data_IF_880146007968
#
_entry.id   IF_880146007968
#
_cell.length_a   1.000
_cell.length_b   1.000
_cell.length_c   1.000
_cell.angle_alpha   90.00
_cell.angle_beta   90.00
_cell.angle_gamma   90.00
#
_symmetry.space_group_name_H-M   'P 1'
#
loop_
_entity.id
_entity.type
_entity.pdbx_description
1 polymer ?
#
# COMPACT_ATOMS: atom_id res chain seq x y z
N UNK A 1 28.89 -10.86 -11.88
CA UNK A 1 29.38 -12.30 -11.90
C UNK A 1 29.08 -12.80 -10.21
N UNK A 2 28.95 -11.53 -9.18
CA UNK A 2 29.13 -12.29 -7.77
C UNK A 2 27.34 -11.78 -7.44
N UNK A 3 26.56 -10.72 -8.27
CA UNK A 3 25.19 -11.00 -7.95
C UNK A 3 24.24 -12.45 -7.98
N UNK A 4 25.25 -13.09 -9.57
CA UNK A 4 24.44 -14.87 -9.76
C UNK A 4 24.66 -15.69 -8.78
N UNK A 5 25.93 -16.09 -8.26
CA UNK A 5 26.47 -16.97 -7.58
C UNK A 5 25.83 -16.77 -5.68
N UNK A 6 25.53 -15.80 -5.30
CA UNK A 6 24.82 -15.47 -4.50
C UNK A 6 23.25 -15.13 -4.47
N UNK A 7 23.02 -15.86 -5.66
CA UNK A 7 21.44 -15.73 -5.74
C UNK A 7 20.80 -17.79 -5.97
N UNK A 8 22.17 -18.39 -6.04
CA UNK A 8 21.45 -19.57 -5.42
C UNK A 8 21.49 -20.00 -4.07
N UNK A 9 21.30 -18.67 -3.38
CA UNK A 9 21.08 -19.10 -1.99
C UNK A 9 20.10 -17.85 -1.30
N UNK A 10 19.31 -17.37 -2.32
CA UNK A 10 18.95 -16.54 -2.34
C UNK A 10 16.82 -16.56 -2.52
N UNK A 11 15.94 -16.38 -1.79
CA UNK A 11 14.70 -17.03 -2.16
C UNK A 11 13.87 -15.88 -3.24
N UNK A 12 13.25 -16.49 -4.58
CA UNK A 12 12.62 -15.11 -5.53
C UNK A 12 11.48 -14.82 -4.88
N UNK A 13 11.11 -13.31 -4.98
CA UNK A 13 10.16 -12.60 -3.99
C UNK A 13 9.07 -12.49 -5.43
N UNK A 14 7.94 -12.06 -4.75
CA UNK A 14 6.93 -11.52 -5.17
C UNK A 14 6.40 -10.73 -4.28
N UNK A 15 6.70 -9.45 -4.46
CA UNK A 15 6.15 -7.96 -4.23
C UNK A 15 4.81 -7.29 -4.57
N UNK A 16 3.83 -7.13 -3.51
CA UNK A 16 2.46 -6.57 -3.71
C UNK A 16 3.01 -5.04 -2.99
N UNK A 17 3.23 -4.22 -4.33
CA UNK A 17 3.56 -2.76 -3.83
C UNK A 17 2.72 -1.76 -3.56
N UNK A 18 1.71 -1.98 -2.52
CA UNK A 18 0.12 -0.98 -2.33
C UNK A 18 0.15 -0.16 -2.05
N UNK A 19 -0.57 0.97 -2.15
CA UNK A 19 -0.60 2.28 -1.30
C UNK A 19 -0.72 2.39 -0.04
N UNK A 20 -1.50 1.68 0.43
CA UNK A 20 -1.99 1.34 1.85
C UNK A 20 -1.37 0.09 2.79
N UNK A 21 -0.63 -0.56 1.56
CA UNK A 21 -0.35 -1.90 2.50
C UNK A 21 0.91 -2.70 1.43
N UNK A 22 1.50 -2.96 1.90
CA UNK A 22 2.85 -4.04 1.21
C UNK A 22 2.88 -5.48 1.74
N UNK A 23 3.11 -6.17 0.51
CA UNK A 23 3.09 -8.01 1.17
C UNK A 23 4.42 -8.43 0.18
N UNK A 24 4.71 -9.38 0.80
CA UNK A 24 5.73 -10.08 0.33
C UNK A 24 5.60 -11.87 0.38
N UNK A 25 5.22 -12.24 -0.49
CA UNK A 25 5.34 -13.74 -1.32
C UNK A 25 6.68 -14.56 -1.21
N UNK A 26 7.23 -15.67 -0.92
CA UNK A 26 8.43 -16.30 -0.71
C UNK A 26 7.60 -17.71 -1.40
N UNK A 27 8.02 -18.24 -2.51
CA UNK A 27 7.40 -19.52 -3.06
C UNK A 27 8.14 -20.45 -1.90
N UNK A 28 6.85 -21.44 -1.63
CA UNK A 28 6.81 -22.86 -0.53
C UNK A 28 6.85 -21.97 0.87
N UNK A 29 6.85 -20.86 0.99
CA UNK A 29 6.82 -20.04 2.67
C UNK A 29 4.93 -18.87 2.61
N UNK A 30 5.01 -18.94 1.34
CA UNK A 30 3.53 -18.32 1.83
C UNK A 30 4.00 -16.60 1.75
N UNK A 31 2.57 -15.90 2.38
CA UNK A 31 2.99 -14.30 2.65
C UNK A 31 3.59 -14.48 3.62
N UNK A 32 4.92 -13.83 3.68
CA UNK A 32 6.02 -13.49 4.51
C UNK A 32 5.96 -12.18 5.58
N UNK A 33 5.36 -11.40 4.94
CA UNK A 33 5.19 -10.26 5.39
C UNK A 33 3.93 -9.28 4.45
N UNK A 34 3.32 -8.80 5.64
CA UNK A 34 2.34 -7.55 5.34
C UNK A 34 2.61 -6.80 6.46
N UNK A 35 2.86 -5.54 5.42
CA UNK A 35 2.85 -4.14 6.66
C UNK A 35 2.62 -2.65 5.81
N UNK A 36 2.19 -2.22 6.37
CA UNK A 36 1.74 -0.53 5.84
C UNK A 36 2.98 -0.48 5.10
N UNK A 37 2.41 0.19 4.14
CA UNK A 37 3.36 0.78 3.23
C UNK A 37 3.79 2.35 3.51
N UNK A 38 4.76 2.62 5.02
CA UNK A 38 4.96 3.90 5.42
C UNK A 38 5.89 3.78 6.35
N UNK A 39 6.43 4.98 5.93
CA UNK A 39 7.88 5.16 6.35
C UNK A 39 8.63 6.60 7.38
N UNK A 40 8.71 6.33 8.56
CA UNK A 40 9.22 7.69 9.19
C UNK A 40 10.48 7.83 9.12
N UNK A 41 10.50 9.63 8.38
CA UNK A 41 11.88 9.84 8.37
C UNK A 41 12.07 10.96 9.52
N UNK A 42 13.48 10.75 10.03
CA UNK A 42 13.75 12.10 10.64
C UNK A 42 14.91 13.20 9.56
N UNK A 43 14.36 14.26 10.19
CA UNK A 43 15.40 15.58 9.11
C UNK A 43 16.09 15.57 10.04
N UNK A 44 17.96 15.96 9.73
CA UNK A 44 18.33 16.56 10.39
C UNK A 44 19.25 17.67 10.23
N UNK A 45 19.35 19.27 9.85
CA UNK A 45 19.62 20.26 8.68
C UNK A 45 19.47 19.43 6.98
N UNK A 46 20.04 18.70 6.84
CA UNK A 46 20.08 17.97 5.17
C UNK A 46 20.06 16.94 5.65
N UNK A 47 20.22 15.97 6.26
CA UNK A 47 20.36 14.25 6.78
C UNK A 47 19.24 13.93 7.01
N UNK A 48 18.94 13.08 5.94
CA UNK A 48 16.96 12.24 5.97
C UNK A 48 17.98 11.07 6.56
N UNK A 49 17.34 10.43 7.74
CA UNK A 49 17.36 9.32 8.25
C UNK A 49 16.14 8.41 8.93
N UNK A 50 15.82 7.49 8.14
CA UNK A 50 14.85 6.33 8.66
C UNK A 50 14.32 6.03 9.84
N UNK A 51 13.47 6.51 10.61
CA UNK A 51 13.27 6.29 12.11
C UNK A 51 12.47 4.87 12.27
N UNK A 52 11.64 4.41 11.14
CA UNK A 52 10.89 3.32 11.45
C UNK A 52 9.86 2.97 9.75
N UNK A 53 9.87 1.64 9.83
CA UNK A 53 9.15 1.38 8.26
C UNK A 53 7.58 0.70 8.90
N UNK A 54 7.00 0.59 8.25
CA UNK A 54 5.81 -0.58 8.52
C UNK A 54 4.93 0.00 9.64
N UNK A 55 4.19 -0.70 10.63
CA UNK A 55 3.00 -0.75 11.34
C UNK A 55 3.80 0.16 12.58
N UNK A 56 5.00 0.42 12.47
CA UNK A 56 5.73 1.48 13.51
C UNK A 56 5.37 2.64 13.00
N UNK A 57 6.04 2.77 11.59
CA UNK A 57 5.84 4.57 11.19
C UNK A 57 4.46 4.53 10.73
N UNK A 58 3.09 3.83 10.47
CA UNK A 58 1.60 3.95 10.72
C UNK A 58 1.46 4.33 11.55
N UNK A 59 1.87 4.08 12.74
CA UNK A 59 1.37 4.73 13.97
C UNK A 59 1.75 6.10 14.54
N UNK A 60 2.42 6.57 13.84
CA UNK A 60 3.20 7.76 13.79
C UNK A 60 2.71 9.17 13.09
N UNK A 61 1.60 8.30 12.20
CA UNK A 61 1.08 9.27 10.90
C UNK A 61 0.29 10.38 12.42
N UNK A 62 0.51 11.29 11.76
CA UNK A 62 -0.38 12.54 12.28
C UNK A 62 0.03 13.02 13.61
N UNK A 63 1.15 12.27 14.50
CA UNK A 63 1.06 12.51 15.43
C UNK A 63 3.11 12.42 16.11
N UNK A 64 3.71 12.76 14.98
CA UNK A 64 5.21 12.85 14.72
C UNK A 64 5.44 14.60 15.36
N UNK A 65 6.56 14.13 16.27
CA UNK A 65 7.00 15.79 16.23
C UNK A 65 7.68 16.88 14.98
N UNK A 66 7.78 17.77 14.69
CA UNK A 66 8.17 18.68 13.39
C UNK A 66 9.78 18.68 12.50
N UNK A 67 10.63 17.15 13.21
CA UNK A 67 11.50 16.76 12.86
C UNK A 67 11.13 15.62 12.47
N UNK A 68 10.27 14.57 12.30
CA UNK A 68 9.66 13.64 11.76
C UNK A 68 8.68 14.06 10.99
N UNK A 69 8.67 12.88 9.89
CA UNK A 69 7.52 12.83 8.89
C UNK A 69 7.15 11.42 8.48
N UNK A 70 5.83 11.11 9.09
CA UNK A 70 5.55 9.84 8.41
C UNK A 70 5.13 10.09 6.92
N UNK A 71 5.37 9.28 5.93
CA UNK A 71 5.12 9.03 4.54
C UNK A 71 4.77 8.14 3.91
N UNK A 72 3.77 8.06 3.11
CA UNK A 72 3.25 7.19 1.99
C UNK A 72 3.87 6.94 0.96
N UNK A 73 5.21 6.80 0.31
CA UNK A 73 5.91 6.96 -0.72
C UNK A 73 5.22 6.62 -2.08
N UNK A 74 4.23 5.59 -1.60
CA UNK A 74 3.04 5.21 -2.90
C UNK A 74 1.70 5.90 -2.89
N UNK A 75 1.47 6.64 -4.01
CA UNK A 75 0.28 7.25 -3.71
C UNK A 75 -0.62 6.89 -5.17
N UNK A 76 -2.25 6.59 -5.10
CA UNK A 76 -2.77 6.85 -6.38
C UNK A 76 -2.19 5.32 -7.26
N UNK A 77 -1.35 4.88 -7.03
CA UNK A 77 -0.51 3.34 -7.85
C UNK A 77 0.53 3.95 -8.32
N UNK A 78 1.35 5.04 -7.61
CA UNK A 78 2.53 5.98 -8.39
C UNK A 78 3.40 5.93 -7.07
N UNK A 79 4.60 6.06 -7.86
CA UNK A 79 5.75 6.13 -6.65
C UNK A 79 5.44 8.11 -6.68
N UNK A 80 5.71 8.36 -5.29
CA UNK A 80 5.63 9.82 -4.56
C UNK A 80 6.69 10.22 -4.66
N UNK A 81 7.27 9.47 -3.77
CA UNK A 81 9.22 9.49 -3.61
C UNK A 81 9.93 8.51 -3.78
N UNK A 82 10.69 8.44 -4.67
CA UNK A 82 11.37 7.56 -4.77
C UNK A 82 12.71 6.88 -3.77
N UNK A 83 13.13 8.02 -3.30
CA UNK A 83 14.23 7.54 -1.87
C UNK A 83 13.79 6.78 -1.07
N UNK A 84 12.09 7.43 -0.79
CA UNK A 84 11.52 7.01 0.34
C UNK A 84 11.12 5.23 0.13
N UNK A 85 10.42 4.83 -1.11
CA UNK A 85 10.38 3.64 -1.84
C UNK A 85 11.24 2.93 -1.22
N UNK A 86 12.60 3.19 -2.22
CA UNK A 86 13.77 2.22 -1.97
C UNK A 86 14.21 1.86 -0.99
N UNK A 87 14.25 2.86 -0.06
CA UNK A 87 14.51 2.74 1.50
C UNK A 87 13.31 1.55 2.23
N UNK A 88 12.07 1.93 1.99
CA UNK A 88 10.91 0.99 2.18
C UNK A 88 11.00 -0.65 1.72
N UNK A 89 11.39 -0.67 0.85
CA UNK A 89 11.64 -1.74 -0.06
C UNK A 89 13.07 -2.59 0.41
N UNK A 90 13.87 -1.55 0.59
CA UNK A 90 15.10 -2.09 1.09
C UNK A 90 14.93 -3.11 2.81
N UNK A 91 14.48 -2.02 3.13
CA UNK A 91 13.54 -2.46 4.81
C UNK A 91 13.11 -3.60 4.63
N UNK A 92 11.82 -3.62 3.80
CA UNK A 92 11.37 -4.90 3.96
C UNK A 92 12.17 -6.51 3.14
N UNK A 93 12.79 -5.84 2.10
CA UNK A 93 13.39 -7.48 1.74
C UNK A 93 14.52 -7.77 2.38
N UNK A 94 14.89 -7.17 3.30
CA UNK A 94 15.93 -7.40 4.69
C UNK A 94 15.59 -8.02 5.60
N UNK A 95 14.19 -7.63 6.21
CA UNK A 95 13.13 -8.41 7.01
C UNK A 95 13.07 -9.52 6.75
N UNK A 96 12.43 -9.92 5.78
CA UNK A 96 12.35 -11.64 5.28
C UNK A 96 13.65 -11.88 4.98
N UNK A 97 14.97 -11.95 4.91
CA UNK A 97 16.01 -11.81 4.82
C UNK A 97 16.98 -12.63 5.91
N UNK A 98 16.12 -11.89 7.17
CA UNK A 98 17.37 -11.68 8.29
C UNK A 98 18.11 -12.33 8.63
N UNK A 99 17.46 -14.07 8.50
CA UNK A 99 18.18 -15.16 8.94
C UNK A 99 19.37 -15.12 8.07
N UNK A 100 20.04 -15.08 6.70
CA UNK A 100 20.59 -15.39 5.81
C UNK A 100 22.11 -14.44 6.00
N UNK A 101 22.97 -15.09 5.94
CA UNK A 101 24.16 -15.05 6.35
C UNK A 101 25.49 -13.96 5.43
N UNK A 102 24.27 -14.10 3.93
CA UNK A 102 24.52 -13.30 2.81
C UNK A 102 23.86 -12.23 2.01
N UNK A 103 24.23 -11.21 2.02
CA UNK A 103 23.39 -10.01 1.88
C UNK A 103 22.50 -10.95 0.33
N UNK A 104 21.11 -10.33 0.46
CA UNK A 104 20.49 -11.03 -0.44
C UNK A 104 20.22 -10.39 -1.43
N UNK A 105 20.08 -10.94 -3.10
CA UNK A 105 19.99 -10.39 -4.14
C UNK A 105 19.16 -11.55 -4.79
N UNK A 106 17.50 -11.44 -4.86
CA UNK A 106 16.66 -12.24 -5.23
C UNK A 106 16.13 -11.76 -6.75
N UNK A 107 15.85 -12.79 -7.26
CA UNK A 107 14.27 -11.75 -8.32
C UNK A 107 13.31 -11.74 -7.65
N UNK A 108 12.27 -10.41 -8.17
CA UNK A 108 11.38 -10.06 -7.58
C UNK A 108 10.42 -9.63 -8.45
N UNK A 109 9.39 -10.36 -8.55
CA UNK A 109 8.17 -10.14 -9.32
C UNK A 109 7.57 -9.12 -8.23
N UNK A 110 7.20 -8.11 -9.31
CA UNK A 110 6.62 -6.60 -8.33
C UNK A 110 4.92 -6.68 -9.39
N UNK A 111 3.71 -6.44 -8.28
CA UNK A 111 2.52 -6.02 -9.02
C UNK A 111 2.81 -4.89 -9.26
N UNK A 112 1.87 -4.14 -10.70
CA UNK A 112 2.08 -2.65 -11.39
C UNK A 112 0.50 -2.27 -11.62
N UNK A 113 -0.05 -0.88 -11.61
CA UNK A 113 -1.48 -0.66 -12.24
C UNK A 113 -1.42 -1.21 -13.34
N UNK A 114 -2.36 -1.84 -14.15
CA UNK A 114 -2.39 -1.81 -15.58
C UNK A 114 -1.89 -0.61 -16.47
N UNK A 115 -2.66 0.29 -15.65
CA UNK A 115 -2.74 2.25 -16.78
C UNK A 115 -1.28 2.47 -16.23
N UNK A 116 -0.44 2.32 -15.90
CA UNK A 116 1.24 2.63 -15.29
C UNK A 116 1.62 3.13 -16.18
N UNK A 117 2.31 4.20 -16.54
CA UNK A 117 3.36 5.09 -17.56
C UNK A 117 4.70 3.96 -17.58
N UNK A 118 4.93 4.46 -18.71
CA UNK A 118 6.67 3.63 -18.95
C UNK A 118 7.12 4.10 -17.52
N UNK A 119 7.36 5.95 -17.44
CA UNK A 119 8.40 6.09 -16.33
C UNK A 119 8.12 5.14 -14.67
N UNK A 120 6.68 5.60 -14.67
CA UNK A 120 6.22 5.04 -13.54
C UNK A 120 6.50 3.40 -13.29
N UNK A 121 6.18 2.47 -14.23
CA UNK A 121 7.17 1.33 -14.19
C UNK A 121 8.31 1.24 -14.25
N UNK A 122 9.59 1.93 -14.51
CA UNK A 122 10.80 2.07 -14.30
C UNK A 122 11.19 2.80 -13.14
N UNK A 123 10.20 3.68 -13.00
CA UNK A 123 10.48 3.47 -11.36
C UNK A 123 10.16 2.65 -10.48
N UNK A 124 9.05 1.58 -10.44
CA UNK A 124 9.48 0.86 -9.33
C UNK A 124 10.27 -0.25 -9.33
N UNK A 125 10.74 -0.57 -10.93
CA UNK A 125 11.76 -1.24 -11.76
C UNK A 125 12.83 -0.56 -10.55
N UNK A 126 13.22 0.54 -10.79
CA UNK A 126 14.49 0.82 -10.17
C UNK A 126 15.03 0.83 -8.94
N UNK A 127 13.68 1.16 -8.02
CA UNK A 127 13.25 1.59 -6.67
C UNK A 127 13.89 -0.39 -6.36
N UNK A 128 13.18 -1.36 -7.09
CA UNK A 128 13.94 -2.28 -6.82
C UNK A 128 14.73 -2.97 -6.50
N UNK A 129 15.60 -2.20 -7.94
CA UNK A 129 17.38 -2.86 -8.11
C UNK A 129 17.95 -2.22 -7.11
N UNK A 130 17.70 -1.03 -6.78
CA UNK A 130 18.49 -0.31 -6.04
C UNK A 130 18.51 -0.52 -4.37
N UNK A 131 16.96 -1.32 -4.27
CA UNK A 131 17.28 -1.70 -2.74
C UNK A 131 17.61 -3.17 -2.49
N UNK A 132 18.29 -3.92 -3.56
CA UNK A 132 18.77 -5.12 -4.20
C UNK A 132 18.43 -5.92 -4.65
N UNK A 133 17.81 -5.92 -5.28
CA UNK A 133 17.06 -7.25 -6.32
C UNK A 133 18.31 -7.37 -7.34
N UNK A 134 18.41 -8.77 -7.99
CA UNK A 134 18.91 -8.52 -9.36
C UNK A 134 18.05 -8.58 -10.31
N UNK A 135 17.17 -8.50 -10.25
CA UNK A 135 16.59 -8.92 -11.47
C UNK A 135 14.87 -8.69 -10.98
N UNK A 136 14.05 -8.01 -11.69
CA UNK A 136 12.93 -7.39 -11.31
C UNK A 136 11.73 -7.40 -12.71
N UNK A 137 10.83 -8.07 -12.49
CA UNK A 137 9.91 -8.72 -13.18
C UNK A 137 8.32 -8.03 -13.04
N UNK A 138 7.70 -7.36 -14.23
CA UNK A 138 6.24 -6.68 -13.29
C UNK A 138 5.55 -7.59 -14.08
N UNK A 139 4.21 -7.15 -12.96
CA UNK A 139 3.33 -7.61 -13.48
C UNK A 139 2.34 -7.04 -13.53
N UNK A 140 0.92 -7.29 -14.33
CA UNK A 140 -0.11 -6.10 -13.96
C UNK A 140 -1.14 -6.59 -12.60
N UNK A 141 -1.12 -5.51 -12.29
CA UNK A 141 -1.93 -5.78 -10.60
C UNK A 141 -3.70 -6.81 -10.60
N UNK A 142 -4.39 -6.15 -12.01
CA UNK A 142 -5.78 -6.81 -11.71
C UNK A 142 -5.41 -8.09 -12.58
N UNK A 143 -4.41 -8.69 -13.33
CA UNK A 143 -3.74 -9.79 -13.38
C UNK A 143 -3.70 -10.63 -12.36
N UNK A 144 -2.62 -10.06 -11.25
CA UNK A 144 -2.26 -10.92 -10.01
C UNK A 144 -3.66 -11.25 -9.20
N UNK A 145 -4.47 -9.90 -9.50
CA UNK A 145 -5.68 -10.07 -8.39
C UNK A 145 -6.57 -11.26 -8.88
N UNK A 146 -6.91 -11.45 -10.36
CA UNK A 146 -7.62 -12.07 -10.87
C UNK A 146 -7.21 -13.99 -10.37
N UNK A 147 -5.90 -13.87 -10.71
CA UNK A 147 -5.58 -15.62 -10.23
C UNK A 147 -5.55 -15.67 -8.84
N UNK A 148 -5.42 -14.51 -8.26
CA UNK A 148 -5.44 -14.59 -7.18
C UNK A 148 -6.73 -14.67 -6.18
N UNK A 149 -7.75 -14.82 -7.00
CA UNK A 149 -9.16 -15.09 -6.48
C UNK A 149 -9.84 -16.14 -7.32
N UNK A 150 -8.93 -16.96 -7.87
CA UNK A 150 -9.17 -17.80 -8.70
C UNK A 150 -9.95 -18.17 -9.95
N UNK A 151 -9.54 -17.04 -10.59
CA UNK A 151 -10.10 -16.77 -11.68
C UNK A 151 -9.86 -17.04 -12.76
N UNK A 152 -10.26 -18.29 -13.59
CA UNK A 152 -9.95 -19.12 -14.84
C UNK A 152 -9.99 -18.28 -16.07
N UNK A 153 -8.33 -17.32 -15.97
CA UNK A 153 -8.01 -16.40 -16.79
C UNK A 153 -7.21 -16.97 -18.12
N UNK A 154 -7.33 -18.41 -17.85
CA UNK A 154 -6.61 -18.92 -19.42
C UNK A 154 -7.26 -19.24 -20.15
N UNK A 155 -8.81 -19.47 -19.76
CA UNK A 155 -9.93 -20.36 -20.62
C UNK A 155 -10.25 -18.74 -21.77
N UNK A 156 -10.85 -19.65 -22.77
CA UNK A 156 -11.68 -18.56 -23.40
C UNK A 156 -13.20 -18.53 -23.39
N UNK A 157 -12.76 -17.94 -22.05
CA UNK A 157 -14.09 -16.91 -21.17
C UNK A 157 -13.65 -15.31 -20.45
N UNK A 158 -14.52 -14.64 -21.02
CA UNK A 158 -14.08 -13.42 -20.04
C UNK A 158 -14.28 -13.49 -18.45
N UNK A 159 -13.63 -13.29 -18.20
CA UNK A 159 -13.73 -12.95 -16.14
C UNK A 159 -13.79 -11.50 -16.20
N UNK A 160 -14.36 -10.94 -15.36
CA UNK A 160 -14.38 -9.68 -14.35
C UNK A 160 -13.83 -9.55 -12.81
N UNK A 161 -12.64 -8.85 -13.12
CA UNK A 161 -11.92 -8.39 -11.82
C UNK A 161 -12.10 -6.76 -10.83
N UNK A 162 -12.46 -6.42 -10.18
CA UNK A 162 -12.82 -5.43 -9.73
C UNK A 162 -11.72 -4.73 -8.09
N UNK A 163 -10.33 -4.58 -8.11
CA UNK A 163 -9.96 -4.61 -6.92
C UNK A 163 -9.83 -3.15 -6.62
N UNK A 164 -10.84 -3.24 -5.04
CA UNK A 164 -10.34 -1.67 -4.77
C UNK A 164 -9.53 -1.85 -3.54
N UNK A 165 -8.26 -0.92 -4.07
CA UNK A 165 -7.38 -0.19 -3.02
C UNK A 165 -7.11 0.72 -2.41
N UNK A 166 -6.41 1.12 -1.89
CA UNK A 166 -6.22 2.25 -0.78
C UNK A 166 -6.51 3.33 -1.86
N UNK A 167 -5.55 3.67 -2.27
CA UNK A 167 -5.71 5.24 -3.53
C UNK A 167 -6.25 4.89 -5.21
N UNK A 168 -6.36 3.28 -5.54
CA UNK A 168 -6.95 3.32 -7.08
C UNK A 168 -7.94 2.16 -6.77
N UNK A 169 -8.86 2.26 -7.75
CA UNK A 169 -9.78 1.05 -8.32
C UNK A 169 -9.43 0.45 -9.50
N UNK A 170 -8.44 -0.82 -9.57
CA UNK A 170 -8.80 -1.48 -10.81
C UNK A 170 -9.53 -2.31 -10.76
N UNK A 171 -9.94 -2.08 -12.87
CA UNK A 171 -11.18 -2.74 -13.66
C UNK A 171 -10.31 -3.63 -14.57
N UNK A 172 -10.46 -4.90 -14.42
CA UNK A 172 -10.01 -5.12 -15.63
C UNK A 172 -11.21 -6.36 -16.37
N UNK A 173 -11.37 -6.95 -17.39
CA UNK A 173 -11.64 -7.88 -18.26
C UNK A 173 -10.90 -8.77 -18.85
N UNK A 174 -9.98 -9.90 -18.12
CA UNK A 174 -9.13 -10.82 -18.44
C UNK A 174 -9.75 -12.21 -19.98
N UNK A 175 -9.05 -12.52 -20.24
CA UNK A 175 -9.46 -14.10 -21.55
C UNK A 175 -8.22 -14.87 -21.76
N UNK A 176 -7.71 -15.73 -21.89
CA UNK A 176 -6.86 -16.43 -22.44
C UNK A 176 -6.05 -15.58 -22.04
N UNK A 177 -5.61 -15.82 -21.05
CA UNK A 177 -4.19 -14.93 -20.23
C UNK A 177 -3.78 -13.67 -20.67
N UNK A 178 -4.67 -12.58 -20.97
CA UNK A 178 -4.50 -11.33 -21.88
C UNK A 178 -5.19 -10.84 -20.80
N UNK A 179 -4.91 -9.25 -20.36
CA UNK A 179 -5.92 -8.07 -20.39
C UNK A 179 -6.70 -7.87 -21.45
N UNK A 180 -8.59 -7.71 -21.86
CA UNK A 180 -8.86 -7.52 -22.99
C UNK A 180 -9.16 -5.64 -22.41
N UNK A 181 -9.62 -5.81 -21.74
CA UNK A 181 -9.88 -4.15 -21.12
C UNK A 181 -9.34 -3.85 -19.62
N UNK A 182 -8.85 -2.62 -19.56
CA UNK A 182 -8.98 -2.29 -18.04
C UNK A 182 -8.76 -0.76 -17.93
N UNK A 183 -9.47 -0.40 -16.72
CA UNK A 183 -9.67 1.16 -16.65
C UNK A 183 -8.70 0.71 -15.07
N UNK A 184 -8.65 2.13 -14.42
CA UNK A 184 -8.50 2.82 -13.28
C UNK A 184 -8.72 3.91 -13.01
N UNK A 185 -9.18 3.81 -12.04
CA UNK A 185 -9.37 5.11 -11.29
C UNK A 185 -8.81 5.41 -10.10
N UNK A 186 -8.84 6.46 -9.33
CA UNK A 186 -7.97 7.62 -8.35
C UNK A 186 -9.06 7.58 -7.02
N UNK A 187 -9.94 6.39 -7.01
CA UNK A 187 -10.86 6.33 -5.77
C UNK A 187 -10.94 4.86 -5.22
N UNK A 188 -10.76 5.03 -3.84
CA UNK A 188 -10.41 3.48 -2.76
C UNK A 188 -10.57 4.00 -1.78
N UNK A 189 -10.03 3.04 -0.95
CA UNK A 189 -10.40 3.38 0.53
C UNK A 189 -9.81 4.94 0.87
N UNK A 190 -8.51 5.55 0.44
CA UNK A 190 -8.69 6.95 1.01
C UNK A 190 -8.94 7.92 0.53
N UNK A 191 -10.30 7.87 -0.82
CA UNK A 191 -11.53 8.67 -0.39
C UNK A 191 -12.32 8.35 0.08
N UNK A 192 -12.58 7.22 0.61
CA UNK A 192 -13.46 6.68 1.53
C UNK A 192 -12.85 7.45 3.31
N UNK A 193 -12.04 7.64 3.18
CA UNK A 193 -11.89 8.17 4.31
C UNK A 193 -11.82 9.56 4.67
N UNK A 194 -11.35 10.28 3.43
CA UNK A 194 -11.80 11.71 2.95
C UNK A 194 -13.36 12.38 3.06
N UNK A 195 -13.88 11.21 2.58
CA UNK A 195 -15.55 11.42 2.52
C UNK A 195 -15.80 11.78 3.76
N UNK A 196 -15.60 10.52 5.22
CA UNK A 196 -15.94 10.37 6.43
C UNK A 196 -15.04 11.49 7.40
N UNK A 197 -13.75 12.44 6.64
CA UNK A 197 -13.37 13.36 8.00
C UNK A 197 -14.59 14.81 7.05
N UNK A 198 -14.64 14.50 5.96
CA UNK A 198 -15.41 15.84 5.47
C UNK A 198 -17.09 16.10 6.04
N UNK A 199 -17.62 14.72 5.90
CA UNK A 199 -18.61 14.53 6.68
C UNK A 199 -18.55 14.98 8.39
N UNK A 200 -17.80 14.23 9.21
CA UNK A 200 -17.79 14.59 11.12
C UNK A 200 -17.58 16.02 10.96
N UNK A 201 -16.60 16.71 9.92
CA UNK A 201 -16.25 18.19 9.76
C UNK A 201 -17.57 19.17 9.48
N UNK A 202 -18.58 18.62 8.96
CA UNK A 202 -19.28 19.44 8.31
C UNK A 202 -20.76 19.09 9.24
N UNK A 203 -20.93 17.95 10.06
CA UNK A 203 -22.00 17.89 10.47
C UNK A 203 -22.08 17.81 12.29
N UNK A 204 -20.78 17.79 12.83
CA UNK A 204 -20.28 17.21 13.74
C UNK A 204 -19.41 19.11 14.47
N UNK A 205 -19.03 19.59 13.40
CA UNK A 205 -18.24 20.77 13.81
C UNK A 205 -16.74 20.65 14.50
N UNK A 206 -15.97 19.05 14.10
CA UNK A 206 -14.75 18.30 14.43
C UNK A 206 -14.06 18.20 13.59
N UNK A 207 -12.57 17.85 13.58
CA UNK A 207 -11.95 17.62 13.32
C UNK A 207 -11.11 16.15 13.65
N UNK A 208 -10.93 15.20 12.46
CA UNK A 208 -10.34 14.19 12.88
C UNK A 208 -9.16 13.61 11.60
N UNK A 209 -8.29 12.39 11.96
CA UNK A 209 -7.27 12.52 11.80
C UNK A 209 -7.59 11.03 10.76
N UNK A 210 -6.93 10.88 9.62
CA UNK A 210 -6.80 9.79 8.69
C UNK A 210 -7.42 8.34 9.45
N UNK A 211 -6.41 8.11 10.39
CA UNK A 211 -6.44 6.57 10.59
C UNK A 211 -7.68 6.62 12.30
N UNK A 212 -8.27 7.83 12.36
CA UNK A 212 -9.70 7.51 12.75
C UNK A 212 -10.98 7.80 11.82
N UNK A 213 -10.76 8.56 10.44
CA UNK A 213 -11.97 8.19 9.72
C UNK A 213 -11.53 6.54 8.66
N UNK A 214 -10.11 6.05 8.91
CA UNK A 214 -10.48 4.81 8.36
C UNK A 214 -11.04 3.04 9.31
N UNK A 215 -10.94 3.96 11.10
CA UNK A 215 -11.47 3.08 12.02
C UNK A 215 -12.92 3.13 11.65
N UNK A 216 -13.18 4.53 11.94
CA UNK A 216 -15.04 4.44 11.13
C UNK A 216 -15.44 4.13 10.79
N UNK A 217 -14.49 3.76 9.22
CA UNK A 217 -14.83 2.46 7.33
C UNK A 217 -15.16 1.49 7.74
N UNK A 218 -13.74 1.02 8.84
CA UNK A 218 -14.23 -0.37 9.36
C UNK A 218 -15.08 -0.93 10.22
N UNK A 219 -15.13 -0.27 11.34
CA UNK A 219 -16.28 -0.36 12.23
C UNK A 219 -17.72 -0.36 12.03
N UNK A 220 -18.09 0.80 11.32
CA UNK A 220 -19.73 1.00 10.97
C UNK A 220 -20.05 1.64 9.56
N UNK A 221 -18.90 1.82 8.63
CA UNK A 221 -18.66 1.64 6.99
C UNK A 221 -19.75 1.25 6.35
N UNK A 222 -20.91 1.64 5.25
CA UNK A 222 -21.59 0.36 4.40
C UNK A 222 -21.89 1.25 3.09
N UNK A 223 -21.99 0.35 2.29
CA UNK A 223 -22.00 0.70 0.95
C UNK A 223 -23.53 0.56 0.15
N UNK A 224 -24.23 -0.34 1.52
CA UNK A 224 -25.86 -0.74 1.39
C UNK A 224 -26.82 -0.48 2.12
N UNK A 225 -27.57 0.31 2.15
CA UNK A 225 -29.08 0.84 3.21
C UNK A 225 -29.81 -1.11 3.49
N UNK A 226 -30.27 -0.40 4.78
CA UNK A 226 -30.77 -1.38 5.47
C UNK A 226 -29.49 -2.89 6.15
N UNK A 227 -28.37 -2.50 6.66
CA UNK A 227 -27.46 -3.63 7.13
C UNK A 227 -27.55 -3.08 8.81
N UNK A 228 -27.12 -3.81 9.41
CA UNK A 228 -27.08 -3.09 10.73
C UNK A 228 -26.69 -2.33 11.56
N UNK A 229 -27.55 -1.18 12.17
CA UNK A 229 -26.92 -0.13 12.48
C UNK A 229 -26.13 -0.17 13.67
N UNK A 230 -25.02 0.29 13.74
CA UNK A 230 -23.78 0.26 14.27
C UNK A 230 -23.49 1.84 14.62
N UNK A 231 -22.89 1.68 15.71
CA UNK A 231 -22.30 3.10 16.61
C UNK A 231 -20.95 2.89 17.18
N UNK A 232 -19.91 3.87 16.88
CA UNK A 232 -18.71 4.14 17.27
C UNK A 232 -18.78 5.90 17.73
N UNK A 233 -17.99 5.59 19.28
CA UNK A 233 -17.49 6.27 19.79
C UNK A 233 -16.02 7.38 18.94
N UNK A 234 -16.03 8.66 19.08
CA UNK A 234 -15.01 9.51 18.42
C UNK A 234 -14.80 10.68 19.19
N UNK A 235 -13.41 10.51 19.39
CA UNK A 235 -12.92 11.77 19.60
C UNK A 235 -12.22 12.66 18.37
N UNK A 236 -12.49 14.02 18.02
CA UNK A 236 -12.05 14.73 17.53
C UNK A 236 -11.99 16.07 18.05
N UNK A 237 -11.03 17.10 17.05
CA UNK A 237 -10.47 18.76 17.65
C UNK A 237 -11.88 19.32 17.27
N UNK A 238 -12.68 20.10 18.41
CA UNK A 238 -13.88 20.55 18.22
C UNK A 238 -13.65 22.10 17.33
N UNK A 239 -13.69 22.88 16.11
CA UNK A 239 -12.99 23.79 15.40
C UNK A 239 -13.28 25.01 16.20
N UNK A 240 -14.37 25.27 16.59
CA UNK A 240 -14.79 26.48 17.74
C UNK A 240 -13.69 26.62 18.63
N UNK A 241 -13.88 25.71 19.20
CA UNK A 241 -12.92 26.11 20.58
C UNK A 241 -11.74 25.01 20.88
N UNK A 242 -11.28 24.54 19.79
CA UNK A 242 -9.51 24.26 19.28
C UNK A 242 -9.77 22.95 20.50
N UNK A 243 -10.64 22.83 21.31
CA UNK A 243 -10.49 21.54 22.45
C UNK A 243 -11.06 19.98 22.08
N UNK A 244 -10.24 19.02 22.60
CA UNK A 244 -11.10 17.40 21.99
C UNK A 244 -12.59 17.64 22.62
N UNK A 245 -13.13 16.71 21.80
CA UNK A 245 -14.83 16.79 21.81
C UNK A 245 -15.09 14.95 21.56
N UNK A 246 -15.56 14.34 22.06
CA UNK A 246 -16.50 13.38 21.70
C UNK A 246 -17.97 13.11 21.40
N UNK A 247 -18.13 12.32 20.82
CA UNK A 247 -19.59 12.28 19.93
C UNK A 247 -20.04 10.78 19.45
N UNK A 248 -20.64 10.23 19.44
CA UNK A 248 -20.94 8.95 18.77
C UNK A 248 -21.64 9.47 17.13
N UNK A 249 -21.25 8.05 16.41
CA UNK A 249 -21.51 8.11 15.25
C UNK A 249 -22.49 7.21 14.86
N UNK A 250 -23.33 6.75 13.71
CA UNK A 250 -23.85 5.93 13.17
C UNK A 250 -24.03 5.70 11.81
#
# INVERSE_FOLDING_TARGET
>A
MFKKLRGMFSSDLSIDLGTANTLIYVRERGIVLNEPSVVAIRTHGNQKSVVAVGTEAKRMLGRTPGNIAAIRPMKDGVIADFSVCEKMLQYFINKVHENSFLQPSPRVLICVPCKSTQVERRAIRESALGAGAREVFLIEEPMAAAIGAGLPVEEARGSMVVDIGGGTTEIALISLNGVVYAESVRVGGDRFDEAIITYVRRNYGSLIGESTAERIKQEIGTAYPGGEVREVDVRGRNLAEGVPRAFTLN
#
